data_IF_241523051126
#
_entry.id   IF_241523051126
#
_cell.length_a   1.000
_cell.length_b   1.000
_cell.length_c   1.000
_cell.angle_alpha   90.00
_cell.angle_beta   90.00
_cell.angle_gamma   90.00
#
_symmetry.space_group_name_H-M   'P 1'
#
loop_
_entity.id
_entity.type
_entity.pdbx_description
1 polymer ?
#
# COMPACT_ATOMS: atom_id res chain seq x y z
N UNK A 1 -9.31 10.80 4.27
CA UNK A 1 -9.14 9.96 2.98
C UNK A 1 -9.66 8.48 2.57
N UNK A 2 -10.42 7.60 1.91
CA UNK A 2 -11.06 6.66 2.06
C UNK A 2 -10.34 5.48 1.18
N UNK A 3 -9.18 5.88 0.50
CA UNK A 3 -8.27 4.65 -0.30
C UNK A 3 -7.16 4.50 0.12
N UNK A 4 -6.79 3.14 -0.24
CA UNK A 4 -5.61 2.74 0.39
C UNK A 4 -4.84 2.06 -1.24
N UNK A 5 -3.53 2.20 -1.24
CA UNK A 5 -2.90 1.54 -2.66
C UNK A 5 -1.83 0.33 -2.02
N UNK A 6 -2.43 -0.90 -2.39
CA UNK A 6 -1.81 -1.64 -2.33
C UNK A 6 -0.83 -2.81 -3.16
N UNK A 7 0.39 -3.15 -3.15
CA UNK A 7 1.38 -3.48 -3.70
C UNK A 7 1.83 -4.78 -3.77
N UNK A 8 1.25 -5.58 -2.46
CA UNK A 8 1.92 -6.80 -1.74
C UNK A 8 0.78 -7.91 -1.52
N UNK A 9 0.60 -8.05 -0.36
CA UNK A 9 -0.19 -9.31 -0.07
C UNK A 9 -1.55 -9.03 0.58
N UNK A 10 -1.88 -7.74 0.79
CA UNK A 10 -3.07 -7.47 0.73
C UNK A 10 -4.23 -6.92 -0.77
N UNK A 11 -3.37 -7.16 -2.01
CA UNK A 11 -3.84 -7.40 -3.31
C UNK A 11 -5.19 -8.54 -3.48
N UNK A 12 -5.69 -8.40 -4.02
CA UNK A 12 -6.98 -9.44 -4.23
C UNK A 12 -6.54 -10.72 -4.93
N UNK A 13 -6.80 -11.69 -4.01
CA UNK A 13 -6.39 -13.38 -4.28
C UNK A 13 -5.14 -13.36 -3.84
N UNK A 14 -5.15 -12.77 -3.03
CA UNK A 14 -3.56 -13.06 -2.49
C UNK A 14 -3.95 -13.43 -0.30
N UNK A 15 -2.87 -14.01 0.23
CA UNK A 15 -3.29 -14.38 1.58
C UNK A 15 -4.16 -13.41 2.53
N UNK A 16 -3.59 -12.28 2.79
CA UNK A 16 -4.65 -11.08 3.59
C UNK A 16 -5.38 -9.99 2.35
N UNK A 17 -5.70 -10.51 1.55
CA UNK A 17 -7.09 -9.77 0.51
C UNK A 17 -8.25 -9.84 1.35
N UNK A 18 -8.68 -10.86 2.49
CA UNK A 18 -9.63 -11.09 2.84
C UNK A 18 -9.92 -9.85 4.00
N UNK A 19 -8.66 -9.25 4.67
CA UNK A 19 -9.39 -8.06 5.34
C UNK A 19 -9.68 -7.32 4.74
N UNK A 20 -9.30 -6.66 3.36
CA UNK A 20 -9.88 -5.27 2.60
C UNK A 20 -11.32 -5.96 2.03
N UNK A 21 -11.27 -6.72 1.51
CA UNK A 21 -12.65 -7.69 1.34
C UNK A 21 -13.63 -7.39 1.68
N UNK A 22 -13.50 -8.12 3.35
CA UNK A 22 -14.94 -7.78 4.49
C UNK A 22 -15.13 -5.76 4.60
N UNK A 23 -14.05 -5.22 4.47
CA UNK A 23 -14.86 -4.08 4.66
C UNK A 23 -15.23 -2.92 3.18
N UNK A 24 -15.40 -4.02 1.75
CA UNK A 24 -16.04 -4.01 0.99
C UNK A 24 -16.03 -2.46 0.64
N UNK A 25 -15.33 -2.75 -0.73
CA UNK A 25 -15.14 -0.95 -1.61
C UNK A 25 -14.46 -1.90 -3.30
N UNK A 26 -14.27 -0.41 -3.69
CA UNK A 26 -14.09 -0.83 -5.35
C UNK A 26 -12.38 -0.85 -5.50
N UNK A 27 -11.81 -1.39 -6.43
CA UNK A 27 -10.43 -1.88 -7.11
C UNK A 27 -10.31 -1.27 -8.24
N UNK A 28 -8.91 -0.56 -7.77
CA UNK A 28 -8.70 0.30 -9.37
C UNK A 28 -6.92 -0.14 -9.53
N UNK A 29 -6.69 -0.37 -10.59
CA UNK A 29 -5.35 -1.00 -11.02
C UNK A 29 -4.38 0.64 -11.13
N UNK A 30 -3.20 0.42 -10.75
CA UNK A 30 -2.77 1.26 -10.62
C UNK A 30 -1.37 1.25 -10.51
N UNK A 31 -0.45 2.88 -10.88
CA UNK A 31 0.82 2.55 -10.01
C UNK A 31 1.21 3.73 -9.64
N UNK A 32 2.59 3.47 -8.89
CA UNK A 32 3.54 4.74 -8.22
C UNK A 32 4.47 4.56 -8.30
N UNK A 33 5.32 5.61 -7.79
CA UNK A 33 6.55 5.82 -8.16
C UNK A 33 7.47 5.56 -7.06
N UNK A 34 8.29 4.74 -6.84
CA UNK A 34 9.53 3.96 -5.94
C UNK A 34 10.24 2.91 -6.22
N UNK A 35 10.70 1.99 -5.30
CA UNK A 35 11.63 1.12 -5.42
C UNK A 35 10.95 0.20 -4.56
N UNK A 36 10.72 -1.11 -5.37
CA UNK A 36 9.53 -2.16 -4.92
C UNK A 36 11.02 -3.18 -4.43
N UNK A 37 10.61 -3.60 -3.16
CA UNK A 37 11.63 -4.79 -2.82
C UNK A 37 10.72 -6.07 -2.26
N UNK A 38 11.25 -7.36 -2.52
CA UNK A 38 10.39 -8.43 -2.64
C UNK A 38 10.76 -8.75 -1.44
N UNK A 39 11.78 -8.21 -0.23
CA UNK A 39 11.37 -8.52 0.98
C UNK A 39 12.43 -6.95 1.76
N UNK A 40 11.22 -6.85 2.62
CA UNK A 40 11.68 -5.21 3.49
C UNK A 40 12.83 -5.54 4.41
N UNK A 41 12.66 -5.17 5.63
CA UNK A 41 13.76 -5.17 6.69
C UNK A 41 12.85 -4.78 8.04
N UNK A 42 13.48 -4.71 9.23
CA UNK A 42 12.54 -4.87 10.58
C UNK A 42 11.72 -6.01 10.48
N UNK A 43 10.79 -5.61 11.20
CA UNK A 43 9.31 -6.12 11.15
C UNK A 43 8.78 -6.75 10.03
N UNK A 44 8.99 -5.74 8.81
CA UNK A 44 8.72 -6.40 7.10
C UNK A 44 9.61 -7.31 6.51
N UNK A 45 10.51 -7.98 7.39
CA UNK A 45 11.52 -8.93 6.75
C UNK A 45 11.16 -10.01 5.33
N UNK A 46 9.85 -10.57 5.91
CA UNK A 46 9.36 -11.94 5.43
C UNK A 46 8.11 -11.01 4.56
N UNK A 47 8.43 -9.94 4.55
CA UNK A 47 6.88 -9.40 3.44
C UNK A 47 7.94 -8.12 2.32
N UNK A 48 7.55 -8.13 1.10
CA UNK A 48 7.76 -7.49 0.22
C UNK A 48 7.02 -5.79 0.35
N UNK A 49 8.07 -5.14 0.39
CA UNK A 49 7.39 -3.55 0.80
C UNK A 49 8.17 -2.38 -0.22
N UNK A 50 7.89 -1.32 -0.26
CA UNK A 50 8.26 -0.18 -1.27
C UNK A 50 8.99 1.07 -0.69
N UNK A 51 9.93 1.52 -0.83
CA UNK A 51 10.19 2.65 -0.63
C UNK A 51 9.61 3.78 -2.04
N UNK A 52 8.93 4.79 -1.64
CA UNK A 52 8.50 6.07 -2.38
C UNK A 52 9.73 7.29 -2.78
N UNK A 53 10.03 7.46 -3.91
CA UNK A 53 10.51 8.18 -4.47
C UNK A 53 10.13 8.44 -5.73
N UNK A 54 9.82 9.92 -6.29
CA UNK A 54 10.09 10.65 -7.63
C UNK A 54 10.60 10.04 -8.92
N UNK A 55 12.22 9.57 -8.76
CA UNK A 55 12.63 9.21 -9.56
C UNK A 55 12.79 7.70 -9.91
N UNK A 56 11.87 6.76 -8.79
CA UNK A 56 12.00 5.69 -9.13
C UNK A 56 11.20 4.97 -9.92
N UNK A 57 11.54 3.54 -10.56
CA UNK A 57 11.03 2.67 -10.99
C UNK A 57 9.34 3.14 -11.02
N UNK A 58 8.02 2.61 -11.68
CA UNK A 58 7.13 2.44 -11.33
C UNK A 58 6.30 0.72 -10.91
N UNK A 59 5.82 1.11 -9.69
CA UNK A 59 5.66 -0.39 -8.73
C UNK A 59 3.94 0.11 -9.00
N UNK A 60 3.53 -1.19 -10.04
CA UNK A 60 2.01 -1.87 -9.92
C UNK A 60 1.39 -2.54 -8.67
N UNK A 61 0.22 -2.14 -8.54
CA UNK A 61 -0.41 -2.48 -7.80
C UNK A 61 -1.71 -2.22 -7.64
N UNK A 62 -2.63 -1.90 -6.52
CA UNK A 62 -4.27 -1.56 -6.82
C UNK A 62 -4.50 -0.68 -6.04
N UNK A 63 -5.12 0.18 -6.19
CA UNK A 63 -5.95 1.15 -5.46
C UNK A 63 -7.41 0.68 -5.02
N UNK A 64 -7.63 0.96 -3.89
CA UNK A 64 -8.34 0.10 -2.81
C UNK A 64 -8.93 1.31 -2.00
N UNK A 65 -10.80 1.38 -3.10
CA UNK A 65 -11.85 2.59 -2.48
C UNK A 65 -12.63 2.02 -1.53
N UNK A 66 -12.67 2.79 -0.33
CA UNK A 66 -13.81 2.56 0.29
C UNK A 66 -14.35 3.53 1.89
N UNK A 67 -15.96 3.96 1.84
CA UNK A 67 -16.04 4.63 2.87
C UNK A 67 -15.66 4.32 4.30
N UNK A 68 -15.78 2.45 4.20
CA UNK A 68 -15.47 1.73 5.45
C UNK A 68 -13.88 1.80 5.92
N UNK A 69 -13.08 2.27 4.90
CA UNK A 69 -11.95 2.26 5.56
C UNK A 69 -11.57 2.98 6.46
N UNK A 70 -12.11 4.16 6.89
CA UNK A 70 -12.07 5.54 7.86
C UNK A 70 -12.00 4.94 9.47
N UNK A 71 -12.83 3.39 9.41
CA UNK A 71 -13.03 3.03 10.54
C UNK A 71 -12.11 1.87 10.59
N UNK A 72 -11.33 1.15 9.67
CA UNK A 72 -10.52 0.05 9.94
C UNK A 72 -9.09 0.52 10.06
N UNK A 73 -8.26 1.88 9.95
CA UNK A 73 -7.33 2.47 9.85
C UNK A 73 -6.77 1.86 10.92
N UNK A 74 -7.13 1.96 12.22
CA UNK A 74 -6.44 1.43 13.27
C UNK A 74 -5.76 -0.15 12.69
N UNK A 75 -6.99 -1.17 13.09
CA UNK A 75 -6.45 -2.59 12.45
C UNK A 75 -5.00 -2.34 11.03
N UNK A 76 -5.48 -1.74 10.35
CA UNK A 76 -4.68 -2.22 9.23
C UNK A 76 -2.84 -1.26 9.73
N UNK A 77 -2.80 -0.57 10.64
CA UNK A 77 -2.30 0.60 11.44
C UNK A 77 -1.08 -0.76 12.33
N UNK A 78 -1.97 -1.36 13.24
CA UNK A 78 -1.66 -2.72 13.91
C UNK A 78 -0.95 -4.15 13.49
N UNK A 79 -2.04 -4.11 11.81
CA UNK A 79 -1.47 -5.63 11.11
C UNK A 79 0.06 -4.92 10.14
N UNK A 80 0.09 -3.79 10.14
CA UNK A 80 1.02 -3.78 9.06
C UNK A 80 2.50 -2.70 10.12
N UNK A 81 2.42 -3.04 11.40
CA UNK A 81 3.69 -2.17 12.26
C UNK A 81 4.90 -2.04 12.00
N UNK A 82 5.61 -2.92 11.42
CA UNK A 82 6.87 -2.51 10.27
C UNK A 82 6.50 -1.52 9.10
N UNK A 83 5.76 -0.99 9.17
CA UNK A 83 5.60 -0.15 7.49
C UNK A 83 4.83 1.02 7.94
N UNK A 84 5.28 2.26 7.18
CA UNK A 84 5.16 3.48 7.49
C UNK A 84 3.80 3.95 7.03
N UNK A 85 2.67 4.32 7.53
CA UNK A 85 1.63 4.44 6.25
C UNK A 85 2.13 6.33 5.94
N UNK A 86 1.73 6.60 4.63
CA UNK A 86 2.03 7.82 3.88
C UNK A 86 0.95 7.69 2.90
N UNK A 87 0.69 9.26 2.51
CA UNK A 87 0.26 9.48 1.25
C UNK A 87 0.74 9.80 0.26
N UNK A 88 0.40 9.15 -0.81
CA UNK A 88 0.89 8.78 -2.15
C UNK A 88 -0.03 9.21 -3.47
N UNK A 89 0.21 9.42 -4.52
CA UNK A 89 -0.76 9.52 -5.89
C UNK A 89 -0.11 8.99 -6.49
N UNK A 90 -1.21 8.12 -6.35
CA UNK A 90 -1.39 6.84 -7.09
C UNK A 90 -1.51 7.44 -9.22
N UNK A 91 -1.20 6.58 -10.14
CA UNK A 91 -1.60 6.97 -11.19
C UNK A 91 -2.26 5.84 -11.62
N UNK A 92 -3.46 5.83 -12.16
CA UNK A 92 -4.62 4.89 -12.49
C UNK A 92 -4.10 4.74 -14.18
N UNK A 93 -4.85 3.11 -14.47
CA UNK A 93 -4.28 2.66 -15.54
C UNK A 93 -4.98 3.60 -17.12
N UNK A 94 -5.92 4.68 -16.56
CA UNK A 94 -6.36 5.51 -17.21
C UNK A 94 -5.54 7.08 -17.35
N UNK A 95 -4.85 7.07 -16.35
CA UNK A 95 -3.56 8.38 -16.09
C UNK A 95 -4.02 9.35 -15.34
N UNK A 96 -5.32 8.86 -14.29
CA UNK A 96 -6.22 9.81 -13.55
C UNK A 96 -5.07 9.62 -12.40
N UNK A 97 -4.61 11.15 -11.87
CA UNK A 97 -4.23 10.99 -10.22
C UNK A 97 -5.06 11.08 -9.49
N UNK A 98 -4.75 10.08 -8.22
CA UNK A 98 -6.03 10.02 -7.09
C UNK A 98 -4.97 9.77 -5.99
N UNK A 99 -5.52 10.54 -4.99
CA UNK A 99 -4.45 10.54 -3.77
C UNK A 99 -5.13 9.09 -2.90
N UNK A 100 -4.25 8.42 -2.53
CA UNK A 100 -4.76 7.39 -1.63
C UNK A 100 -3.12 7.64 -0.42
N UNK A 101 -3.45 6.55 0.60
CA UNK A 101 -2.25 6.15 1.24
C UNK A 101 -1.75 4.91 1.17
N UNK A 102 -0.55 4.73 1.19
CA UNK A 102 0.40 3.48 1.22
C UNK A 102 0.97 3.04 2.76
N UNK A 103 1.13 1.91 2.73
CA UNK A 103 2.26 1.38 3.58
C UNK A 103 3.58 1.24 3.07
N UNK A 104 4.86 1.80 3.34
CA UNK A 104 6.00 2.01 2.95
C UNK A 104 6.70 1.30 3.94
N UNK A 105 7.84 0.52 3.55
CA UNK A 105 8.90 0.37 4.50
C UNK A 105 9.93 1.31 5.27
N UNK A 106 9.61 1.29 6.45
CA UNK A 106 10.17 2.28 7.80
C UNK A 106 11.77 2.44 7.09
N UNK A 107 11.91 3.56 7.79
CA UNK A 107 13.61 4.35 7.07
C UNK A 107 14.23 2.62 7.63
N UNK A 108 15.52 2.48 7.25
CA UNK A 108 16.74 1.55 8.13
C UNK A 108 16.98 2.46 8.69
N UNK A 109 16.73 2.34 10.48
CA UNK A 109 17.88 3.45 11.40
C UNK A 109 19.08 2.71 11.07
N UNK A 110 19.74 3.62 10.63
CA UNK A 110 21.50 3.59 10.91
C UNK A 110 21.20 3.60 11.83
N UNK A 111 22.18 2.48 12.46
CA UNK A 111 22.69 2.26 13.52
C UNK A 111 24.39 2.81 13.70
#
# INVERSE_FOLDING_TARGET
MNALFVYGTLRPGHSNAHILENIGGEWLAGFVSGTFYERGWGAAADFPGIVLHSDGPRVEGYLFISDNLSAHWQMLDEFEDGYDRVEVTVTTSEGKQVQAWIYQLQPRSES
#
